data_IF_975299551792
#
_entry.id   IF_975299551792
#
_cell.length_a   1.000
_cell.length_b   1.000
_cell.length_c   1.000
_cell.angle_alpha   90.00
_cell.angle_beta   90.00
_cell.angle_gamma   90.00
#
_symmetry.space_group_name_H-M   'P 1'
#
loop_
_entity.id
_entity.type
_entity.pdbx_description
1 polymer ?
#
# COMPACT_ATOMS: atom_id res chain seq x y z
N UNK A 1 24.18 -9.15 5.56
CA UNK A 1 24.44 -7.64 4.28
C UNK A 1 23.01 -7.37 4.77
N UNK A 2 22.97 -5.94 4.02
CA UNK A 2 21.99 -5.33 4.32
C UNK A 2 21.20 -5.80 2.93
N UNK A 3 21.99 -6.44 1.65
CA UNK A 3 21.19 -6.90 0.07
C UNK A 3 20.91 -8.24 0.93
N UNK A 4 21.57 -9.47 1.64
CA UNK A 4 20.73 -10.52 2.25
C UNK A 4 19.10 -10.42 2.72
N UNK A 5 19.42 -9.20 3.62
CA UNK A 5 17.66 -8.98 4.56
C UNK A 5 16.72 -8.14 3.36
N UNK A 6 17.08 -7.66 2.51
CA UNK A 6 16.28 -7.50 1.19
C UNK A 6 15.78 -9.05 0.63
N UNK A 7 16.58 -9.33 0.26
CA UNK A 7 16.32 -10.92 -0.59
C UNK A 7 15.57 -11.55 0.47
N UNK A 8 15.65 -11.95 1.78
CA UNK A 8 14.73 -12.66 2.84
C UNK A 8 13.48 -11.97 2.51
N UNK A 9 13.10 -10.96 2.47
CA UNK A 9 11.79 -9.77 2.58
C UNK A 9 11.41 -10.56 1.22
N UNK A 10 12.29 -10.57 0.30
CA UNK A 10 11.68 -11.00 -1.05
C UNK A 10 10.58 -11.73 -1.17
N UNK A 11 11.74 -12.98 -0.91
CA UNK A 11 11.56 -14.04 -0.58
C UNK A 11 9.90 -14.22 0.21
N UNK A 12 9.66 -14.16 1.52
CA UNK A 12 8.73 -13.96 2.18
C UNK A 12 7.49 -13.38 1.52
N UNK A 13 7.47 -12.52 0.74
CA UNK A 13 6.78 -11.98 0.34
C UNK A 13 5.99 -13.01 -1.06
N UNK A 14 6.75 -13.45 -1.34
CA UNK A 14 6.57 -14.67 -2.83
C UNK A 14 5.78 -15.45 -2.10
N UNK A 15 6.09 -16.17 -0.98
CA UNK A 15 5.59 -17.24 -0.36
C UNK A 15 4.21 -16.28 0.52
N UNK A 16 3.97 -15.15 0.70
CA UNK A 16 3.07 -14.79 0.78
C UNK A 16 1.83 -14.45 0.13
N UNK A 17 1.96 -14.38 -1.54
CA UNK A 17 1.52 -14.13 -2.49
C UNK A 17 0.57 -15.76 -2.62
N UNK A 18 1.71 -16.62 -2.72
CA UNK A 18 1.16 -18.22 -2.59
C UNK A 18 -0.27 -18.54 -2.05
N UNK A 19 0.21 -17.83 -0.28
CA UNK A 19 -1.15 -18.11 0.54
C UNK A 19 -1.64 -17.27 0.56
N UNK A 20 -1.96 -15.90 0.58
CA UNK A 20 -3.14 -14.97 0.21
C UNK A 20 -2.57 -13.99 -0.44
N UNK A 21 -2.73 -13.95 -1.93
CA UNK A 21 -2.62 -12.67 -2.71
C UNK A 21 -3.35 -11.29 -1.97
N UNK A 22 -4.51 -11.33 -1.53
CA UNK A 22 -5.64 -10.45 -0.74
C UNK A 22 -4.40 -9.80 -0.18
N UNK A 23 -3.90 -10.37 0.94
CA UNK A 23 -2.85 -9.95 1.78
C UNK A 23 -2.06 -8.83 1.42
N UNK A 24 -1.61 -8.81 -0.12
CA UNK A 24 -0.35 -7.80 -0.26
C UNK A 24 -1.68 -6.93 -1.36
N UNK A 25 -3.24 -6.96 -1.63
CA UNK A 25 -3.65 -5.96 -2.26
C UNK A 25 -4.12 -4.52 -1.21
N UNK A 26 -3.77 -5.28 0.23
CA UNK A 26 -4.38 -4.24 0.78
C UNK A 26 -3.13 -3.91 1.88
N UNK A 27 -1.92 -3.97 1.49
CA UNK A 27 -0.43 -3.35 2.03
C UNK A 27 -0.77 -1.61 1.58
N UNK A 28 -0.12 -0.85 1.99
CA UNK A 28 0.46 -0.89 3.46
C UNK A 28 -0.38 -1.36 4.35
N UNK A 29 -0.20 -2.24 5.69
CA UNK A 29 -0.97 -1.86 6.92
C UNK A 29 -1.17 -1.12 7.95
N UNK A 30 0.31 -0.85 7.79
CA UNK A 30 0.65 0.14 9.30
C UNK A 30 1.40 1.49 8.98
N UNK A 31 1.20 2.23 7.95
CA UNK A 31 1.69 3.17 7.37
C UNK A 31 0.49 4.40 8.29
N UNK A 32 0.89 5.84 8.64
CA UNK A 32 -0.28 6.68 8.72
C UNK A 32 -1.56 6.58 7.17
N UNK A 33 -0.97 6.44 6.19
CA UNK A 33 -1.72 6.20 4.99
C UNK A 33 -2.15 4.80 4.49
N UNK A 34 -3.34 4.90 4.32
CA UNK A 34 -3.33 3.18 3.15
C UNK A 34 -3.04 3.77 1.67
N UNK A 35 -3.34 2.59 0.96
CA UNK A 35 -3.83 2.82 -0.62
C UNK A 35 -4.36 3.40 -0.71
N UNK A 36 -4.06 4.61 -1.73
CA UNK A 36 -4.34 5.87 -2.10
C UNK A 36 -6.03 5.08 -3.21
N UNK A 37 -7.52 6.17 -3.04
CA UNK A 37 -7.97 5.85 -4.36
C UNK A 37 -7.70 6.99 -5.60
N UNK A 38 -6.55 6.61 -6.31
CA UNK A 38 -6.05 6.85 -7.10
C UNK A 38 -7.36 7.29 -8.61
N UNK A 39 -8.77 6.54 -8.71
CA UNK A 39 -10.07 6.73 -9.74
C UNK A 39 -10.51 7.52 -9.57
N UNK A 40 -10.75 7.96 -8.02
CA UNK A 40 -11.59 8.83 -7.54
C UNK A 40 -10.79 10.21 -7.32
N UNK A 41 -9.10 10.13 -6.99
CA UNK A 41 -8.78 11.42 -7.46
C UNK A 41 -8.65 12.05 -8.77
N UNK A 42 -8.11 11.02 -9.94
CA UNK A 42 -8.41 11.50 -11.01
C UNK A 42 -9.65 12.15 -11.57
N UNK A 43 -11.15 11.43 -11.05
CA UNK A 43 -12.39 11.67 -11.71
C UNK A 43 -12.92 13.32 -10.84
N UNK A 44 -12.50 13.29 -9.55
CA UNK A 44 -13.21 14.49 -8.68
C UNK A 44 -12.07 15.10 -7.63
N UNK A 45 -10.66 15.55 -8.46
CA UNK A 45 -9.59 16.42 -7.77
C UNK A 45 -10.12 17.00 -7.15
N UNK A 46 -9.71 16.89 -5.71
CA UNK A 46 -9.78 18.21 -4.70
C UNK A 46 -8.17 18.82 -4.68
N UNK A 47 -8.15 20.09 -5.34
CA UNK A 47 -6.96 20.63 -5.36
C UNK A 47 -6.58 21.59 -4.25
N UNK A 48 -7.80 22.29 -3.90
CA UNK A 48 -7.44 22.85 -2.93
C UNK A 48 -7.72 22.53 -1.06
N UNK A 49 -7.28 22.92 -0.14
CA UNK A 49 -7.33 22.88 1.20
C UNK A 49 -9.19 22.63 1.32
N UNK A 50 -9.48 22.19 1.61
CA UNK A 50 -11.30 22.12 2.41
C UNK A 50 -11.39 21.30 3.91
N UNK A 51 -12.48 22.23 4.68
CA UNK A 51 -12.30 21.91 6.32
C UNK A 51 -13.20 20.86 6.47
N UNK A 52 -13.83 19.76 4.90
CA UNK A 52 -15.02 19.18 5.05
C UNK A 52 -14.53 17.93 5.16
N UNK A 53 -13.32 17.94 5.77
CA UNK A 53 -12.98 16.29 6.18
C UNK A 53 -13.08 15.63 7.84
N UNK A 54 -13.65 16.98 8.89
CA UNK A 54 -13.95 16.18 9.76
C UNK A 54 -15.01 15.42 10.04
#
# INVERSE_FOLDING_TARGET
LVLDRFVDVMLRIADEIEADASSLKKAPTDTPVRRIDVVGSDRKPRLTWSDDLR
#
